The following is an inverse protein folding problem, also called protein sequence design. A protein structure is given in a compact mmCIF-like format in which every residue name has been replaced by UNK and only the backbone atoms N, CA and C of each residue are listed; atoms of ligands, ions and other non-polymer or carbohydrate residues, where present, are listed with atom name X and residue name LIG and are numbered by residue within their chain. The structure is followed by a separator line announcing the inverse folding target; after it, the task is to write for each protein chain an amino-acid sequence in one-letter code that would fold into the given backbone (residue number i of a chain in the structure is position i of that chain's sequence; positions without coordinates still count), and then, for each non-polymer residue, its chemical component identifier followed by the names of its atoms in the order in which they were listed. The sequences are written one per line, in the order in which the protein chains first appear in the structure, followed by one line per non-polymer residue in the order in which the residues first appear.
data_IF_223067584470
#
_entry.id   IF_223067584470
#
_cell.length_a   1.000
_cell.length_b   1.000
_cell.length_c   1.000
_cell.angle_alpha   90.00
_cell.angle_beta   90.00
_cell.angle_gamma   90.00
#
_symmetry.space_group_name_H-M   'P 1'
#
loop_
_entity.id
_entity.type
_entity.pdbx_description
1 polymer ?
#
# COMPACT_ATOMS: atom_id res chain seq x y z
N UNK A 1 -0.11 -28.99 -13.40
CA UNK A 1 -0.53 -28.62 -11.62
C UNK A 1 0.16 -27.31 -11.37
N UNK A 2 0.97 -26.78 -11.54
CA UNK A 2 1.19 -25.43 -11.08
C UNK A 2 0.27 -24.50 -10.97
N UNK A 3 -0.48 -24.75 -12.37
CA UNK A 3 -1.37 -23.56 -12.46
C UNK A 3 -2.87 -23.65 -11.96
N UNK A 4 -3.24 -24.69 -11.58
CA UNK A 4 -4.23 -25.12 -10.66
C UNK A 4 -4.14 -24.62 -9.12
N UNK A 5 -3.10 -24.71 -8.73
CA UNK A 5 -2.18 -24.47 -7.55
C UNK A 5 -2.65 -22.84 -7.22
N UNK A 6 -1.96 -21.95 -8.19
CA UNK A 6 -1.86 -20.71 -8.39
C UNK A 6 -2.89 -20.12 -8.36
N UNK A 7 -3.75 -20.63 -9.19
CA UNK A 7 -4.96 -20.17 -9.15
C UNK A 7 -6.14 -20.68 -8.24
N UNK A 8 -5.75 -21.49 -7.80
CA UNK A 8 -6.87 -21.30 -6.10
C UNK A 8 -6.35 -20.69 -4.99
N UNK A 9 -4.65 -20.24 -4.91
CA UNK A 9 -4.35 -18.93 -4.10
C UNK A 9 -5.01 -18.12 -4.43
N UNK A 10 -4.73 -17.57 -5.68
CA UNK A 10 -5.06 -16.57 -6.09
C UNK A 10 -6.90 -16.20 -5.83
N UNK A 11 -7.41 -17.20 -5.93
CA UNK A 11 -8.87 -16.71 -5.36
C UNK A 11 -8.85 -16.88 -4.09
N UNK A 12 -8.46 -17.89 -3.45
CA UNK A 12 -8.19 -17.17 -1.65
C UNK A 12 -8.17 -15.68 -1.44
N UNK A 13 -7.30 -15.19 -2.20
CA UNK A 13 -6.53 -13.92 -1.60
C UNK A 13 -7.76 -13.15 -2.55
N UNK A 14 -8.48 -13.48 -3.59
CA UNK A 14 -9.33 -12.23 -4.13
C UNK A 14 -10.83 -12.56 -3.09
N UNK A 15 -11.01 -13.72 -2.52
CA UNK A 15 -12.01 -13.91 -1.32
C UNK A 15 -11.73 -13.34 0.32
N UNK A 16 -10.47 -12.52 0.32
CA UNK A 16 -10.01 -12.06 1.59
C UNK A 16 -10.20 -10.36 1.17
N UNK A 17 -10.06 -9.96 0.21
CA UNK A 17 -10.24 -8.85 -0.27
C UNK A 17 -11.73 -8.09 -0.40
N UNK A 18 -12.78 -9.35 -0.93
CA UNK A 18 -14.16 -9.05 -1.00
C UNK A 18 -14.60 -9.67 0.75
N UNK A 19 -13.91 -9.84 1.11
CA UNK A 19 -14.74 -10.06 2.56
C UNK A 19 -14.06 -8.46 3.23
N UNK A 20 -13.02 -8.28 3.04
CA UNK A 20 -12.54 -6.20 3.97
C UNK A 20 -13.41 -5.40 3.07
N UNK A 21 -13.44 -5.35 1.94
CA UNK A 21 -14.27 -4.41 1.91
C UNK A 21 -16.13 -4.76 1.62
N UNK A 22 -16.82 -5.33 1.91
CA UNK A 22 -17.90 -5.90 2.02
C UNK A 22 -18.49 -6.63 3.23
N UNK A 23 -18.27 -6.96 3.95
CA UNK A 23 -18.40 -7.41 5.19
C UNK A 23 -18.99 -6.64 6.68
N UNK A 24 -19.92 -7.45 6.83
CA UNK A 24 -20.03 -6.54 8.23
C UNK A 24 -19.49 -6.23 9.04
N UNK A 25 -18.99 -5.80 9.77
CA UNK A 25 -17.68 -5.00 11.07
C UNK A 25 -18.26 -6.34 12.52
N UNK A 26 -19.04 -7.30 12.34
CA UNK A 26 -18.95 -8.08 13.78
C UNK A 26 -18.60 -9.00 13.31
N UNK A 27 -18.99 -9.40 12.44
CA UNK A 27 -18.15 -10.78 11.45
C UNK A 27 -16.98 -10.87 11.27
N UNK A 28 -16.34 -9.58 10.45
CA UNK A 28 -15.38 -9.19 10.25
C UNK A 28 -13.95 -9.16 11.36
N UNK A 29 -14.48 -8.50 12.46
CA UNK A 29 -13.40 -8.71 13.83
C UNK A 29 -12.90 -10.29 13.87
N UNK A 30 -13.18 -11.25 14.27
CA UNK A 30 -13.01 -12.50 14.31
C UNK A 30 -12.14 -13.23 13.19
N UNK A 31 -12.37 -12.77 11.82
CA UNK A 31 -12.19 -13.35 10.46
C UNK A 31 -10.90 -12.46 10.00
N UNK A 32 -10.98 -11.25 10.81
CA UNK A 32 -9.55 -10.28 10.45
C UNK A 32 -8.26 -11.21 11.53
N UNK A 33 -8.78 -11.36 12.47
CA UNK A 33 -7.85 -11.43 13.61
C UNK A 33 -7.18 -12.77 13.31
N UNK A 34 -8.24 -13.39 12.64
CA UNK A 34 -7.69 -15.33 12.58
C UNK A 34 -6.15 -15.46 10.63
N UNK A 35 -6.92 -14.24 9.93
CA UNK A 35 -6.69 -14.19 8.97
C UNK A 35 -4.81 -13.31 8.53
N UNK A 36 -4.56 -12.27 9.28
CA UNK A 36 -3.77 -11.65 10.22
C UNK A 36 -2.69 -12.59 11.03
N UNK A 37 -3.18 -13.21 12.02
CA UNK A 37 -2.24 -14.18 12.13
C UNK A 37 -2.07 -15.33 11.18
N UNK A 38 -2.61 -16.11 10.26
CA UNK A 38 -2.20 -16.94 8.92
C UNK A 38 -1.21 -16.20 8.45
N UNK A 39 -1.16 -14.90 7.43
CA UNK A 39 -0.68 -14.04 6.98
C UNK A 39 0.55 -13.93 7.33
N UNK A 40 0.60 -13.44 8.35
CA UNK A 40 1.85 -13.26 9.61
C UNK A 40 2.72 -14.48 9.68
N UNK A 41 2.10 -15.68 9.84
CA UNK A 41 2.86 -16.85 9.69
C UNK A 41 3.57 -17.46 8.57
N UNK A 42 2.33 -17.07 7.30
CA UNK A 42 3.16 -17.52 6.05
C UNK A 42 4.04 -16.26 5.88
N UNK A 43 4.13 -15.11 6.03
CA UNK A 43 5.50 -14.19 5.63
C UNK A 43 6.64 -14.93 6.99
N UNK A 44 6.62 -15.05 8.13
CA UNK A 44 7.70 -15.91 9.05
C UNK A 44 8.30 -16.75 8.04
N UNK A 45 7.44 -18.03 7.34
CA UNK A 45 7.85 -18.69 6.81
C UNK A 45 8.56 -18.22 5.61
N UNK A 46 8.19 -17.88 4.70
CA UNK A 46 8.90 -17.47 3.50
C UNK A 46 10.24 -16.90 3.51
N UNK A 47 10.34 -15.93 4.90
CA UNK A 47 11.45 -15.09 4.97
C UNK A 47 12.50 -16.18 5.84
N UNK A 48 11.75 -16.92 6.14
CA UNK A 48 13.07 -17.80 6.76
C UNK A 48 13.42 -18.90 5.83
N UNK A 49 12.87 -18.86 4.66
CA UNK A 49 13.40 -20.00 3.64
C UNK A 49 14.50 -18.87 2.51
N UNK A 50 14.34 -17.48 2.78
CA UNK A 50 15.22 -16.46 1.75
C UNK A 50 16.04 -15.68 3.36
N UNK A 51 16.75 -16.10 3.82
CA UNK A 51 17.48 -15.95 4.56
C UNK A 51 19.02 -15.62 4.03
N UNK A 52 19.97 -14.89 4.63
CA UNK A 52 21.21 -14.91 3.95
C UNK A 52 21.88 -15.99 4.56
N UNK A 53 22.84 -16.29 3.36
CA UNK A 53 23.76 -17.35 4.07
C UNK A 53 25.01 -16.40 5.19
N UNK A 54 26.29 -17.31 4.73
CA UNK A 54 27.44 -16.45 6.03
C UNK A 54 27.96 -15.90 4.83
N UNK A 55 27.93 -16.02 3.28
CA UNK A 55 28.18 -15.40 2.34
C UNK A 55 27.56 -14.06 2.09
N UNK A 56 26.54 -13.55 2.96
CA UNK A 56 25.55 -12.60 2.07
C UNK A 56 24.59 -12.53 0.86
N UNK A 57 24.09 -13.58 0.83
CA UNK A 57 23.30 -13.93 -0.20
C UNK A 57 22.09 -14.93 -0.12
N UNK A 58 21.57 -14.78 -0.87
CA UNK A 58 19.91 -15.98 -0.44
C UNK A 58 20.00 -16.92 -2.00
N UNK A 59 20.17 -18.17 -0.76
CA UNK A 59 20.10 -19.80 -1.47
C UNK A 59 18.76 -19.38 -2.48
N UNK A 60 17.82 -19.49 -1.98
CA UNK A 60 16.15 -19.91 -2.06
C UNK A 60 15.88 -18.76 -3.78
N UNK A 61 16.51 -17.66 -4.11
CA UNK A 61 16.15 -17.11 -4.99
C UNK A 61 17.35 -17.62 -6.07
N UNK A 62 16.25 -17.40 -7.45
CA UNK A 62 16.58 -18.43 -8.74
C UNK A 62 17.56 -17.36 -9.36
N UNK A 63 18.42 -17.95 -9.46
CA UNK A 63 19.68 -17.43 -10.03
C UNK A 63 20.76 -17.54 -11.13
N UNK A 64 20.66 -16.97 -12.51
CA UNK A 64 21.21 -17.90 -13.88
C UNK A 64 22.93 -18.43 -13.28
N UNK A 65 23.63 -17.36 -12.42
CA UNK A 65 24.76 -17.79 -12.17
C UNK A 65 25.47 -17.67 -10.54
N UNK A 66 24.90 -17.07 -10.25
CA UNK A 66 24.98 -16.94 -8.78
C UNK A 66 23.98 -16.35 -7.93
N UNK A 67 23.79 -17.20 -6.58
CA UNK A 67 22.62 -16.32 -5.63
C UNK A 67 22.45 -14.96 -5.76
N UNK A 68 20.91 -14.40 -5.47
CA UNK A 68 20.88 -12.62 -4.99
C UNK A 68 21.67 -12.67 -3.97
N UNK A 69 22.13 -11.31 -4.29
CA UNK A 69 22.71 -10.26 -2.90
C UNK A 69 21.62 -10.33 -2.36
N UNK A 70 21.68 -10.74 -0.85
CA UNK A 70 21.16 -9.61 0.17
C UNK A 70 20.78 -8.50 0.33
N UNK A 71 19.57 -8.39 0.89
CA UNK A 71 18.70 -8.10 0.60
C UNK A 71 17.67 -8.55 -0.97
N UNK A 72 17.10 -9.57 -0.70
CA UNK A 72 16.89 -10.22 -2.02
C UNK A 72 15.33 -9.97 -1.96
N UNK A 73 14.57 -9.88 -3.54
CA UNK A 73 13.40 -9.24 -3.98
C UNK A 73 12.25 -9.41 -2.71
N UNK A 74 12.28 -10.64 -2.26
CA UNK A 74 11.22 -11.30 -1.26
C UNK A 74 11.61 -10.45 -0.08
N UNK A 75 12.48 -9.90 0.56
CA UNK A 75 12.73 -9.13 1.72
C UNK A 75 12.35 -7.77 1.59
N UNK A 76 13.16 -7.29 0.50
CA UNK A 76 12.42 -5.79 -0.28
C UNK A 76 11.04 -6.04 -0.43
N UNK A 77 9.97 -6.92 -0.39
CA UNK A 77 8.62 -6.63 -0.71
C UNK A 77 8.32 -6.88 0.80
N UNK A 78 8.79 -7.62 1.66
CA UNK A 78 8.45 -7.64 3.03
C UNK A 78 8.31 -6.43 3.57
N UNK A 79 9.46 -5.66 3.67
CA UNK A 79 9.49 -4.50 4.15
C UNK A 79 8.69 -3.82 3.78
N UNK A 80 8.55 -3.33 1.90
CA UNK A 80 7.55 -2.54 1.74
C UNK A 80 6.21 -2.78 2.33
N UNK A 81 5.37 -4.01 2.22
CA UNK A 81 4.40 -4.22 2.41
C UNK A 81 4.09 -4.13 4.21
N UNK A 82 5.07 -4.86 5.02
CA UNK A 82 4.79 -4.87 6.22
C UNK A 82 5.48 -3.45 6.61
N UNK A 83 6.43 -2.78 6.62
CA UNK A 83 6.56 -1.84 7.40
C UNK A 83 6.69 -0.42 6.78
N UNK A 84 6.86 -0.55 5.27
CA UNK A 84 7.17 0.85 4.36
C UNK A 84 5.79 0.92 4.23
N UNK A 85 5.16 2.97 4.07
CA UNK A 85 4.04 3.20 3.38
C UNK A 85 2.98 2.41 2.97
N UNK A 86 2.58 1.81 4.29
CA UNK A 86 1.15 0.68 3.48
C UNK A 86 0.64 1.88 2.76
N UNK A 87 0.20 1.54 1.08
CA UNK A 87 -0.84 2.31 0.32
C UNK A 87 -2.25 2.14 1.50
N UNK A 88 -2.43 3.30 1.84
CA UNK A 88 -4.03 3.01 2.53
C UNK A 88 -5.07 2.45 1.47
N UNK A 89 -5.74 1.54 2.53
CA UNK A 89 -6.40 0.22 1.66
C UNK A 89 -7.10 1.09 0.70
N UNK A 90 -7.88 2.64 0.85
CA UNK A 90 -8.32 3.43 0.04
C UNK A 90 -7.70 3.99 -1.32
N UNK A 91 -6.85 3.37 -1.48
CA UNK A 91 -5.85 4.34 -2.92
C UNK A 91 -5.40 3.85 -3.72
N UNK A 92 -5.69 1.92 -3.08
CA UNK A 92 -5.47 0.98 -4.74
C UNK A 92 -6.53 1.11 -5.40
N UNK A 93 -7.60 1.97 -5.28
CA UNK A 93 -8.28 2.24 -6.88
C UNK A 93 -8.25 3.49 -7.26
N UNK A 94 -6.73 3.43 -7.76
CA UNK A 94 -6.36 4.61 -8.85
C UNK A 94 -6.69 3.48 -10.29
N UNK A 95 -7.06 3.82 -11.08
CA UNK A 95 -7.34 2.76 -12.71
C UNK A 95 -6.00 2.87 -13.35
N UNK A 96 -5.11 1.95 -13.81
CA UNK A 96 -4.59 1.89 -14.14
C UNK A 96 -4.02 3.19 -15.44
N UNK A 97 -2.96 3.96 -14.89
CA UNK A 97 -2.48 5.48 -15.59
C UNK A 97 -2.38 4.74 -17.46
N UNK A 98 -3.01 4.56 -18.13
CA UNK A 98 -2.51 4.43 -19.24
C UNK A 98 -1.32 5.58 -19.60
N UNK A 99 0.31 4.91 -20.21
CA UNK A 99 1.07 5.82 -20.45
C UNK A 99 1.42 6.26 -21.83
N UNK A 100 0.32 5.59 -22.56
CA UNK A 100 0.42 5.83 -24.08
C UNK A 100 -0.88 7.28 -24.26
N UNK A 101 -1.56 8.28 -22.94
CA UNK A 101 -2.13 9.76 -23.82
C UNK A 101 -1.33 10.76 -23.61
N UNK A 102 0.11 10.87 -23.58
CA UNK A 102 0.56 11.86 -23.37
C UNK A 102 1.41 11.88 -24.84
N UNK A 103 0.65 12.12 -25.76
CA UNK A 103 0.52 12.50 -27.14
C UNK A 103 -0.47 12.67 -28.14
N UNK A 104 -0.91 14.42 -27.82
CA UNK A 104 -0.95 15.46 -28.46
C UNK A 104 -1.43 17.27 -27.60
N UNK A 105 -0.55 17.67 -27.67
CA UNK A 105 -0.49 18.89 -27.37
C UNK A 105 0.64 19.71 -27.71
N UNK A 106 1.04 19.87 -29.30
CA UNK A 106 1.85 20.49 -29.65
C UNK A 106 1.48 21.07 -30.72
N UNK A 107 1.10 22.41 -31.17
CA UNK A 107 0.30 23.24 -31.26
C UNK A 107 1.33 24.09 -30.64
N UNK A 108 2.12 25.09 -31.30
CA UNK A 108 2.33 26.30 -31.73
C UNK A 108 2.51 27.09 -30.76
N UNK A 109 3.56 28.25 -30.28
CA UNK A 109 4.07 29.76 -29.90
C UNK A 109 3.71 30.91 -30.41
N UNK A 110 2.88 31.64 -30.00
CA UNK A 110 2.27 33.23 -30.57
C UNK A 110 1.24 33.40 -29.67
N UNK A 111 1.22 34.45 -29.14
CA UNK A 111 -0.01 35.79 -28.77
C UNK A 111 -0.67 35.15 -27.68
N UNK A 112 0.18 35.99 -26.34
CA UNK A 112 -0.53 36.68 -25.23
C UNK A 112 -1.48 37.65 -25.39
N UNK A 113 -2.75 37.40 -24.65
CA UNK A 113 -3.37 39.03 -24.35
C UNK A 113 -3.18 38.68 -23.18
N UNK A 114 -2.78 40.16 -22.89
CA UNK A 114 -2.84 40.60 -21.52
C UNK A 114 -3.48 40.53 -20.50
N UNK A 115 -3.76 40.40 -19.00
CA UNK A 115 -4.50 40.23 -18.31
C UNK A 115 -5.22 41.68 -17.19
N UNK A 116 -6.54 41.95 -17.37
CA UNK A 116 -7.14 42.75 -16.21
C UNK A 116 -8.53 41.91 -15.98
N UNK A 117 -9.11 42.72 -14.90
CA UNK A 117 -9.01 42.17 -13.43
C UNK A 117 -10.59 41.90 -13.61
N UNK A 118 -10.80 41.26 -12.31
CA UNK A 118 -11.82 41.72 -11.22
C UNK A 118 -12.83 39.69 -10.83
N UNK A 119 -12.08 39.17 -10.26
CA UNK A 119 -13.18 38.51 -8.65
C UNK A 119 -13.38 36.87 -8.73
N UNK A 120 -13.76 36.23 -7.40
CA UNK A 120 -13.67 37.11 -5.75
C UNK A 120 -12.62 36.18 -5.15
N UNK A 121 -11.72 36.77 -4.34
CA UNK A 121 -11.78 36.27 -2.69
C UNK A 121 -11.71 34.89 -2.65
N UNK A 122 -10.76 34.20 -2.39
CA UNK A 122 -10.52 33.01 -1.80
C UNK A 122 -11.27 33.18 -0.17
N UNK A 123 -11.84 32.75 0.57
CA UNK A 123 -12.43 32.88 1.86
C UNK A 123 -11.99 31.78 2.21
N UNK A 124 -10.36 31.85 2.76
CA UNK A 124 -9.97 31.16 3.84
C UNK A 124 -10.93 31.04 4.75
N UNK A 125 -11.32 29.91 4.83
CA UNK A 125 -11.71 29.65 6.28
C UNK A 125 -11.03 29.23 7.66
N UNK A 126 -10.43 29.86 8.27
CA UNK A 126 -9.74 29.53 9.19
C UNK A 126 -9.90 28.68 10.26
N UNK A 127 -9.57 27.68 10.40
CA UNK A 127 -10.08 26.71 11.80
C UNK A 127 -9.90 26.90 13.02
N UNK A 128 -11.14 27.04 14.11
CA UNK A 128 -10.73 27.31 15.33
C UNK A 128 -9.75 26.08 16.40
N UNK A 129 -9.02 27.00 17.27
CA UNK A 129 -8.03 26.27 17.78
C UNK A 129 -9.07 25.90 19.15
N UNK A 130 -9.31 24.47 19.10
CA UNK A 130 -10.20 23.82 20.56
C UNK A 130 -9.18 23.98 21.49
N UNK A 131 -8.87 24.85 22.53
CA UNK A 131 -8.36 24.95 23.97
C UNK A 131 -8.81 23.93 24.81
N UNK A 132 -8.75 22.43 24.67
CA UNK A 132 -9.09 21.68 25.74
C UNK A 132 -8.54 22.08 27.33
N UNK A 133 -9.48 22.48 28.42
CA UNK A 133 -8.85 23.03 29.40
C UNK A 133 -8.62 20.95 30.44
N UNK A 134 -8.13 20.54 30.85
CA UNK A 134 -8.24 19.37 32.27
C UNK A 134 -8.68 19.74 32.95
N UNK A 135 -9.92 18.78 33.18
CA UNK A 135 -10.99 18.42 34.67
C UNK A 135 -10.08 17.33 35.57
N UNK A 136 -9.30 17.53 36.38
CA UNK A 136 -9.79 16.53 37.40
C UNK A 136 -8.85 16.91 38.67
N UNK A 137 -9.34 17.57 39.93
CA UNK A 137 -8.81 17.75 41.25
C UNK A 137 -9.57 16.31 41.67
N UNK A 138 -9.00 15.67 42.36
CA UNK A 138 -9.11 14.70 43.31
C UNK A 138 -9.52 15.56 44.35
N UNK A 139 -10.61 15.44 45.83
CA UNK A 139 -10.89 15.41 46.96
C UNK A 139 -9.64 14.60 47.80
N UNK A 140 -9.71 15.29 49.04
CA UNK A 140 -8.78 14.83 50.24
C UNK A 140 -8.82 13.32 51.10
#
# INVERSE_FOLDING_TARGET
MDESLRAAVLRRLALLDEAAESGEADSLVPLARAEIHRLADGWRLLLTVHQPDPDGRCRACPGVLRHKKWPCQVWTMAHQHLIGDGVPHRERRKPLRNPFTRQTAFTEPGSAPEPDPEGPEEVTQEIPVVVSKPRHALPD
#
